data_IF_177317945481
#
_entry.id   IF_177317945481
#
_cell.length_a   1.000
_cell.length_b   1.000
_cell.length_c   1.000
_cell.angle_alpha   90.00
_cell.angle_beta   90.00
_cell.angle_gamma   90.00
#
_symmetry.space_group_name_H-M   'P 1'
#
loop_
_entity.id
_entity.type
_entity.pdbx_description
1 polymer ?
#
# COMPACT_ATOMS: atom_id res chain seq x y z
N UNK A 1 29.67 -67.02 -31.97
CA UNK A 1 29.70 -65.46 -30.88
C UNK A 1 30.65 -65.85 -30.25
N UNK A 2 31.37 -64.75 -29.53
CA UNK A 2 32.87 -64.86 -28.65
C UNK A 2 32.26 -64.51 -27.09
N UNK A 3 32.53 -64.90 -25.98
CA UNK A 3 32.28 -64.46 -24.32
C UNK A 3 32.46 -63.61 -25.11
N UNK A 4 33.32 -62.20 -25.89
CA UNK A 4 33.34 -60.89 -25.60
C UNK A 4 32.07 -60.78 -26.56
N UNK A 5 31.57 -61.07 -27.12
CA UNK A 5 30.23 -59.89 -28.43
C UNK A 5 29.57 -60.10 -27.28
N UNK A 6 29.00 -61.57 -26.38
CA UNK A 6 27.99 -61.68 -25.46
C UNK A 6 27.76 -60.19 -24.41
N UNK A 7 29.25 -60.49 -23.40
CA UNK A 7 29.34 -59.75 -22.52
C UNK A 7 29.07 -58.27 -22.96
N UNK A 8 29.15 -57.67 -24.24
CA UNK A 8 28.94 -56.50 -24.99
C UNK A 8 27.58 -56.25 -25.54
N UNK A 9 26.79 -57.14 -25.89
CA UNK A 9 25.31 -57.16 -26.12
C UNK A 9 24.84 -57.07 -24.99
N UNK A 10 24.48 -57.87 -24.18
CA UNK A 10 23.89 -57.89 -22.86
C UNK A 10 24.30 -56.30 -21.85
N UNK A 11 25.72 -55.61 -22.46
CA UNK A 11 25.64 -54.77 -21.56
C UNK A 11 25.21 -53.54 -22.20
N UNK A 12 24.94 -53.68 -23.27
CA UNK A 12 24.27 -52.49 -24.24
C UNK A 12 22.86 -52.65 -24.27
N UNK A 13 22.64 -54.14 -24.21
CA UNK A 13 21.03 -54.55 -23.57
C UNK A 13 20.65 -53.56 -22.41
N UNK A 14 21.47 -53.55 -21.31
CA UNK A 14 20.93 -53.68 -19.95
C UNK A 14 21.30 -51.74 -19.74
N UNK A 15 21.75 -51.22 -20.75
CA UNK A 15 22.39 -49.86 -21.10
C UNK A 15 21.13 -49.49 -21.35
N UNK A 16 20.55 -49.94 -22.49
CA UNK A 16 19.38 -49.54 -23.52
C UNK A 16 17.87 -49.58 -22.77
N UNK A 17 17.86 -50.56 -21.53
CA UNK A 17 16.76 -50.48 -20.60
C UNK A 17 16.99 -49.31 -19.48
N UNK A 18 18.44 -48.97 -18.88
CA UNK A 18 18.31 -48.72 -18.01
C UNK A 18 18.37 -47.22 -18.13
N UNK A 19 18.55 -46.68 -19.50
CA UNK A 19 18.99 -45.48 -19.37
C UNK A 19 17.56 -44.78 -19.33
N UNK A 20 16.32 -45.11 -20.07
CA UNK A 20 14.84 -44.11 -20.30
C UNK A 20 14.22 -44.41 -18.68
N UNK A 21 14.69 -45.06 -17.98
CA UNK A 21 14.63 -45.26 -16.29
C UNK A 21 15.12 -44.35 -15.08
N UNK A 22 16.73 -44.10 -15.76
CA UNK A 22 17.32 -42.98 -15.25
C UNK A 22 16.69 -41.90 -15.21
N UNK A 23 16.79 -41.63 -16.83
CA UNK A 23 16.83 -40.19 -17.20
C UNK A 23 14.76 -39.79 -16.85
N UNK A 24 14.57 -40.51 -16.80
CA UNK A 24 12.65 -40.08 -16.48
C UNK A 24 12.78 -40.11 -14.52
N UNK A 25 13.35 -40.87 -14.27
CA UNK A 25 13.73 -40.72 -12.70
C UNK A 25 14.67 -39.10 -12.22
N UNK A 26 15.26 -38.76 -12.78
CA UNK A 26 16.38 -37.66 -12.56
C UNK A 26 15.56 -36.80 -13.20
N UNK A 27 14.56 -36.73 -14.42
CA UNK A 27 13.34 -35.25 -15.03
C UNK A 27 12.98 -35.24 -13.99
N UNK A 28 12.17 -36.53 -13.31
CA UNK A 28 10.91 -35.97 -12.25
C UNK A 28 11.38 -35.22 -11.02
N UNK A 29 12.44 -36.10 -10.32
CA UNK A 29 12.66 -36.02 -8.83
C UNK A 29 14.01 -34.95 -8.96
N UNK A 30 14.45 -34.33 -9.76
CA UNK A 30 15.17 -32.49 -9.84
C UNK A 30 14.78 -31.67 -10.76
N UNK A 31 14.29 -31.90 -11.90
CA UNK A 31 14.07 -31.16 -12.76
C UNK A 31 13.00 -30.47 -12.87
N UNK A 32 11.29 -31.74 -12.55
CA UNK A 32 10.37 -30.98 -12.12
C UNK A 32 9.87 -29.87 -11.00
N UNK A 33 10.58 -30.61 -9.79
CA UNK A 33 10.38 -29.85 -8.33
C UNK A 33 11.78 -28.34 -8.24
N UNK A 34 12.24 -28.72 -9.07
CA UNK A 34 13.46 -27.40 -9.35
C UNK A 34 12.37 -26.33 -10.39
N UNK A 35 12.03 -26.39 -11.66
CA UNK A 35 10.93 -25.70 -12.00
C UNK A 35 9.78 -25.40 -11.14
N UNK A 36 9.10 -26.06 -10.56
CA UNK A 36 8.31 -25.30 -9.39
C UNK A 36 8.34 -24.86 -8.49
N UNK A 37 9.55 -24.74 -8.06
CA UNK A 37 9.97 -24.20 -6.85
C UNK A 37 10.07 -22.44 -7.41
N UNK A 38 11.23 -22.63 -8.82
CA UNK A 38 11.24 -21.17 -8.89
C UNK A 38 9.96 -20.55 -9.73
N UNK A 39 9.20 -21.10 -10.52
CA UNK A 39 7.57 -20.77 -10.81
C UNK A 39 7.26 -20.16 -9.75
N UNK A 40 7.20 -20.71 -8.63
CA UNK A 40 6.11 -20.58 -7.15
C UNK A 40 7.37 -18.99 -6.37
N UNK A 41 8.31 -19.31 -6.13
CA UNK A 41 9.34 -18.09 -5.50
C UNK A 41 8.99 -17.10 -6.52
N UNK A 42 9.24 -17.32 -8.28
CA UNK A 42 9.25 -15.71 -9.10
C UNK A 42 7.19 -15.18 -8.98
N UNK A 43 6.67 -16.43 -8.93
CA UNK A 43 5.22 -16.21 -8.82
C UNK A 43 4.55 -15.32 -7.43
N UNK A 44 5.12 -15.37 -6.02
CA UNK A 44 5.00 -15.19 -4.42
C UNK A 44 5.87 -13.79 -5.02
N UNK A 45 6.84 -13.31 -5.60
CA UNK A 45 7.93 -12.14 -5.01
C UNK A 45 7.39 -11.10 -5.88
N UNK A 46 6.76 -11.69 -7.35
CA UNK A 46 6.15 -10.72 -8.14
C UNK A 46 4.55 -10.07 -7.54
N UNK A 47 3.98 -11.59 -7.21
CA UNK A 47 2.50 -11.02 -6.39
C UNK A 47 2.43 -9.83 -5.09
N UNK A 48 3.85 -10.34 -4.11
CA UNK A 48 4.26 -9.53 -2.71
C UNK A 48 4.86 -7.83 -3.72
N UNK A 49 5.50 -8.09 -4.52
CA UNK A 49 6.06 -6.66 -4.99
C UNK A 49 4.56 -6.02 -5.48
N UNK A 50 3.93 -6.06 -6.43
CA UNK A 50 2.92 -5.41 -7.07
C UNK A 50 1.61 -5.27 -6.01
N UNK A 51 1.47 -6.37 -4.84
CA UNK A 51 1.22 -5.61 -3.89
C UNK A 51 1.43 -4.50 -2.80
N UNK A 52 2.19 -4.85 -2.37
CA UNK A 52 2.99 -3.66 -1.70
C UNK A 52 3.51 -2.48 -2.44
N UNK A 53 3.85 -2.02 -3.89
CA UNK A 53 3.99 -1.39 -4.50
C UNK A 53 2.71 -0.50 -4.94
N UNK A 54 1.27 -1.20 -5.29
CA UNK A 54 0.00 -0.63 -5.17
C UNK A 54 -0.68 -0.33 -3.83
N UNK A 55 -0.35 -0.85 -2.62
CA UNK A 55 -1.12 -1.19 -1.81
C UNK A 55 -1.04 0.32 -1.25
N UNK A 56 0.77 0.35 -0.33
CA UNK A 56 1.01 1.32 0.19
C UNK A 56 1.17 2.59 -0.07
N UNK A 57 1.55 2.95 -1.31
CA UNK A 57 1.02 4.72 -1.93
C UNK A 57 -0.69 4.91 -2.09
N UNK A 58 -1.49 3.89 -1.94
CA UNK A 58 -2.61 4.58 -2.57
C UNK A 58 -3.13 4.48 -1.18
N UNK A 59 -3.10 3.38 0.00
CA UNK A 59 -2.88 3.62 1.47
C UNK A 59 -2.59 5.05 2.12
N UNK A 60 -1.64 5.54 1.62
CA UNK A 60 -0.83 6.78 2.31
C UNK A 60 -1.32 8.02 1.46
N UNK A 61 -1.70 7.59 -0.06
CA UNK A 61 -1.92 8.85 -0.77
C UNK A 61 -3.30 9.51 -0.61
N UNK A 62 -4.48 8.63 0.21
CA UNK A 62 -5.70 8.62 0.89
C UNK A 62 -5.93 9.12 2.09
N UNK A 63 -5.31 8.49 3.03
CA UNK A 63 -5.25 8.05 4.63
C UNK A 63 -4.58 9.27 4.85
N UNK A 64 -3.96 9.90 4.57
CA UNK A 64 -2.88 10.83 5.16
C UNK A 64 -3.99 12.50 4.82
N UNK A 65 -4.30 12.94 3.35
CA UNK A 65 -4.81 13.85 3.07
C UNK A 65 -6.57 13.99 3.76
N UNK A 66 -6.63 12.66 3.77
CA UNK A 66 -8.12 12.33 4.78
C UNK A 66 -8.05 12.97 6.22
N UNK A 67 -6.87 12.56 7.00
CA UNK A 67 -6.98 12.54 8.52
C UNK A 67 -6.15 13.72 8.34
N UNK A 68 -6.05 14.64 7.46
CA UNK A 68 -5.42 15.93 7.76
C UNK A 68 -6.51 16.97 7.48
N UNK A 69 -7.49 16.29 6.56
CA UNK A 69 -8.85 16.98 5.66
C UNK A 69 -9.64 17.14 7.53
N UNK A 70 -9.79 16.03 7.70
CA UNK A 70 -10.94 15.93 9.20
C UNK A 70 -10.15 16.61 10.45
N UNK A 71 -8.97 16.81 10.30
CA UNK A 71 -8.34 17.54 11.80
C UNK A 71 -8.54 19.16 11.50
N UNK A 72 -8.26 19.68 10.26
CA UNK A 72 -8.50 20.70 9.84
C UNK A 72 -10.18 20.96 9.98
N UNK A 73 -10.81 19.96 9.43
CA UNK A 73 -12.25 20.15 9.89
C UNK A 73 -12.73 20.54 11.31
N UNK A 74 -12.17 19.85 12.20
CA UNK A 74 -12.25 19.77 13.47
C UNK A 74 -12.24 21.10 14.31
N UNK A 75 -10.91 21.42 13.44
CA UNK A 75 -10.35 23.01 13.86
C UNK A 75 -11.45 24.23 13.48
N UNK A 76 -11.59 23.91 12.39
CA UNK A 76 -12.87 24.90 12.23
C UNK A 76 -13.91 24.79 12.72
N UNK A 77 -14.43 23.51 13.05
CA UNK A 77 -16.01 23.61 13.66
C UNK A 77 -15.68 24.07 15.16
N UNK A 78 -13.90 23.96 16.17
CA UNK A 78 -14.59 24.56 17.18
C UNK A 78 -14.16 26.17 16.99
N UNK A 79 -13.36 26.88 15.93
CA UNK A 79 -13.27 28.52 15.78
C UNK A 79 -14.83 28.36 15.60
N UNK A 80 -15.55 27.85 14.81
CA UNK A 80 -17.17 28.36 14.36
C UNK A 80 -17.77 28.39 15.98
N UNK A 81 -17.84 27.21 16.80
CA UNK A 81 -18.27 27.03 17.98
C UNK A 81 -17.96 28.08 18.84
N UNK A 82 -16.60 28.44 18.82
CA UNK A 82 -16.31 29.86 19.71
C UNK A 82 -16.46 31.46 19.20
N UNK A 83 -16.82 31.47 17.88
CA UNK A 83 -17.19 32.73 17.28
C UNK A 83 -18.59 32.79 17.52
N UNK A 84 -19.42 31.62 17.33
CA UNK A 84 -20.88 31.40 17.87
C UNK A 84 -21.43 32.47 19.08
N UNK A 85 -20.19 31.88 20.26
CA UNK A 85 -20.13 32.38 21.26
C UNK A 85 -20.25 33.91 21.66
N UNK A 86 -19.72 34.34 20.91
CA UNK A 86 -19.28 35.67 20.28
C UNK A 86 -20.45 36.73 19.78
N UNK A 87 -21.45 35.66 19.12
CA UNK A 87 -22.47 36.34 18.07
C UNK A 87 -22.94 35.63 17.21
N UNK A 88 -23.79 36.05 16.03
CA UNK A 88 -23.80 35.39 14.91
C UNK A 88 -22.75 35.80 13.32
N UNK A 89 -22.07 34.66 13.04
CA UNK A 89 -20.97 34.95 12.42
C UNK A 89 -21.77 34.68 11.18
N UNK A 90 -21.98 35.26 9.79
CA UNK A 90 -22.88 35.46 8.39
C UNK A 90 -22.22 33.84 7.65
N UNK A 91 -22.91 33.33 6.98
CA UNK A 91 -23.21 32.12 6.26
C UNK A 91 -21.50 32.43 5.54
N UNK A 92 -21.17 32.79 4.98
CA UNK A 92 -20.20 32.90 3.89
C UNK A 92 -18.95 32.81 4.91
N UNK A 93 -18.58 33.46 5.97
CA UNK A 93 -17.42 33.63 6.58
C UNK A 93 -17.51 32.24 7.10
N UNK A 94 -19.14 31.38 7.96
CA UNK A 94 -19.21 30.58 8.43
C UNK A 94 -18.16 29.07 7.68
N UNK A 95 -18.61 29.39 5.66
CA UNK A 95 -18.35 28.17 4.89
C UNK A 95 -16.60 29.04 4.87
N UNK A 96 -16.36 30.07 4.62
CA UNK A 96 -14.62 30.17 4.37
C UNK A 96 -14.12 29.69 5.36
N UNK A 97 -14.33 29.56 6.92
CA UNK A 97 -13.76 29.03 7.90
C UNK A 97 -13.68 27.20 7.90
N UNK A 98 -15.15 26.67 7.36
CA UNK A 98 -15.28 25.19 7.49
C UNK A 98 -14.42 24.91 6.06
N UNK A 99 -14.15 25.88 5.01
CA UNK A 99 -13.28 25.26 4.21
C UNK A 99 -11.52 25.30 4.24
N UNK A 100 -11.43 25.86 5.10
CA UNK A 100 -9.97 26.18 5.14
C UNK A 100 -9.21 24.94 5.97
N UNK A 101 -8.01 24.53 5.08
CA UNK A 101 -6.89 23.45 5.09
C UNK A 101 -5.79 23.75 5.42
N UNK A 102 -5.73 24.75 5.76
CA UNK A 102 -4.63 25.35 5.95
C UNK A 102 -4.20 26.04 8.24
N UNK A 103 -3.16 24.71 8.23
CA UNK A 103 -3.37 24.52 9.67
C UNK A 103 -2.82 26.07 10.60
N UNK A 104 -1.71 26.95 9.72
CA UNK A 104 -1.49 27.76 10.41
C UNK A 104 -2.17 28.73 10.76
N UNK A 105 -3.28 29.05 9.31
CA UNK A 105 -4.16 29.67 9.52
C UNK A 105 -5.84 29.26 10.68
N UNK A 106 -6.02 28.29 10.43
CA UNK A 106 -6.63 27.72 11.64
C UNK A 106 -6.59 28.16 12.64
N UNK A 107 -5.25 27.62 13.11
CA UNK A 107 -4.59 28.26 14.62
C UNK A 107 -4.70 29.47 14.85
N UNK A 108 -4.51 30.26 13.81
CA UNK A 108 -4.55 32.01 13.98
C UNK A 108 -5.70 32.32 14.08
N UNK A 109 -6.68 31.79 13.60
CA UNK A 109 -8.04 32.13 13.84
C UNK A 109 -8.43 31.52 15.05
N UNK A 110 -8.14 30.39 15.88
CA UNK A 110 -8.49 29.65 16.75
C UNK A 110 -7.98 30.65 17.66
N UNK A 111 -6.68 31.26 18.04
CA UNK A 111 -6.34 32.16 18.91
C UNK A 111 -7.31 33.07 19.32
N UNK A 112 -7.60 33.89 17.68
CA UNK A 112 -8.35 35.19 17.49
C UNK A 112 -9.34 35.07 18.34
N UNK A 113 -10.45 34.18 17.75
CA UNK A 113 -11.73 33.55 18.58
C UNK A 113 -11.71 33.32 19.89
N UNK A 114 -10.59 33.21 20.25
CA UNK A 114 -10.40 32.91 21.52
C UNK A 114 -10.25 33.96 22.67
N UNK A 115 -9.59 35.20 21.72
CA UNK A 115 -9.37 36.27 22.53
C UNK A 115 -10.32 37.51 22.03
N UNK A 116 -10.76 36.91 21.02
CA UNK A 116 -12.19 38.30 20.56
C UNK A 116 -13.49 38.16 21.62
N UNK A 117 -13.64 39.68 21.55
CA UNK A 117 -15.01 39.77 22.50
C UNK A 117 -16.48 40.06 22.08
N UNK A 118 -15.96 40.02 20.66
CA UNK A 118 -17.07 40.38 19.31
C UNK A 118 -16.88 39.37 18.66
N UNK A 119 -18.28 39.23 17.44
CA UNK A 119 -18.04 38.48 15.89
C UNK A 119 -17.11 39.60 15.43
N UNK A 120 -17.58 40.90 15.31
CA UNK A 120 -17.06 41.68 14.09
C UNK A 120 -15.46 42.11 14.82
N UNK A 121 -14.92 41.40 15.82
CA UNK A 121 -13.29 42.11 16.03
C UNK A 121 -12.96 40.61 15.60
N UNK A 122 -13.55 39.93 15.43
CA UNK A 122 -13.12 38.13 14.94
C UNK A 122 -12.52 38.01 13.46
N UNK A 123 -14.19 38.89 13.09
CA UNK A 123 -14.02 38.69 11.60
C UNK A 123 -13.24 40.06 10.78
N UNK A 124 -12.54 40.99 11.51
CA UNK A 124 -12.06 42.18 10.81
C UNK A 124 -10.08 41.65 11.37
N UNK A 125 -10.38 40.77 12.25
CA UNK A 125 -8.71 39.95 11.94
C UNK A 125 -8.49 38.43 11.56
N UNK A 126 -9.31 38.32 10.79
CA UNK A 126 -9.33 36.70 9.94
C UNK A 126 -9.28 37.33 8.48
#
# INVERSE_FOLDING_TARGET
>A
MTMEEYIREEAERRAKLMAPSIAESMAETLAKPMAESMAETLAESMAETLAESMAEPLAESLAKPLAESLAASKVAQSILSLAAELGTIPAEEQQRIAGEQDDETLEKWLKLAARSTTVEEFLSGM
#
